data_IF_356556578923
#
_entry.id   IF_356556578923
#
_cell.length_a   1.000
_cell.length_b   1.000
_cell.length_c   1.000
_cell.angle_alpha   90.00
_cell.angle_beta   90.00
_cell.angle_gamma   90.00
#
_symmetry.space_group_name_H-M   'P 1'
#
loop_
_entity.id
_entity.type
_entity.pdbx_description
1 polymer ?
#
# COMPACT_ATOMS: atom_id res chain seq x y z
N UNK A 1 -36.51 10.41 -65.51
CA UNK A 1 -35.15 9.58 -65.06
C UNK A 1 -35.15 9.63 -63.26
N UNK A 2 -35.37 8.24 -62.55
CA UNK A 2 -35.94 8.66 -61.98
C UNK A 2 -34.58 8.47 -60.20
N UNK A 3 -34.25 9.08 -59.31
CA UNK A 3 -33.36 9.08 -59.14
C UNK A 3 -33.62 8.29 -57.29
N UNK A 4 -34.91 7.20 -57.63
CA UNK A 4 -35.44 7.09 -55.81
C UNK A 4 -35.46 4.95 -56.01
N UNK A 5 -34.42 4.21 -56.51
CA UNK A 5 -34.54 3.03 -56.95
C UNK A 5 -32.99 2.53 -56.01
N UNK A 6 -32.43 3.39 -55.35
CA UNK A 6 -31.00 2.69 -54.61
C UNK A 6 -31.11 2.70 -53.31
N UNK A 7 -32.61 3.00 -52.80
CA UNK A 7 -32.87 2.44 -51.01
C UNK A 7 -32.58 1.43 -50.69
N UNK A 8 -33.18 0.43 -51.19
CA UNK A 8 -33.81 -0.74 -50.48
C UNK A 8 -31.99 -1.85 -50.44
N UNK A 9 -31.38 -1.44 -50.83
CA UNK A 9 -30.53 -2.83 -51.14
C UNK A 9 -29.15 -2.66 -50.01
N UNK A 10 -29.15 -1.23 -49.52
CA UNK A 10 -28.22 -0.87 -48.12
C UNK A 10 -28.75 -1.76 -46.80
N UNK A 11 -30.52 -1.93 -46.74
CA UNK A 11 -31.17 -2.42 -45.59
C UNK A 11 -30.55 -3.35 -44.48
N UNK A 12 -30.37 -4.47 -45.79
CA UNK A 12 -29.17 -5.61 -44.77
C UNK A 12 -28.14 -5.56 -44.22
N UNK A 13 -27.44 -4.45 -45.20
CA UNK A 13 -25.88 -4.16 -44.85
C UNK A 13 -26.15 -4.23 -43.43
N UNK A 14 -26.62 -2.55 -43.15
CA UNK A 14 -27.20 -2.31 -41.37
C UNK A 14 -27.25 -2.98 -40.79
N UNK A 15 -27.68 -4.14 -40.46
CA UNK A 15 -27.93 -5.04 -39.51
C UNK A 15 -26.52 -5.80 -39.39
N UNK A 16 -26.07 -6.02 -40.47
CA UNK A 16 -25.19 -6.63 -40.51
C UNK A 16 -23.95 -6.20 -39.31
N UNK A 17 -23.68 -5.03 -40.24
CA UNK A 17 -22.53 -3.89 -39.46
C UNK A 17 -23.29 -3.37 -38.08
N UNK A 18 -24.08 -3.56 -37.74
CA UNK A 18 -25.11 -2.89 -36.74
C UNK A 18 -24.85 -4.18 -35.31
N UNK A 19 -24.93 -5.75 -36.12
CA UNK A 19 -24.69 -6.34 -35.01
C UNK A 19 -23.64 -7.24 -35.28
N UNK A 20 -22.67 -6.56 -35.27
CA UNK A 20 -20.45 -6.83 -35.32
C UNK A 20 -20.84 -5.75 -34.52
N UNK A 21 -20.87 -4.72 -34.70
CA UNK A 21 -20.47 -3.63 -33.50
C UNK A 21 -21.46 -4.05 -32.18
N UNK A 22 -22.61 -4.20 -32.01
CA UNK A 22 -22.99 -4.50 -30.79
C UNK A 22 -22.57 -5.76 -30.10
N UNK A 23 -22.00 -6.59 -30.64
CA UNK A 23 -20.55 -7.67 -30.14
C UNK A 23 -19.50 -6.53 -29.55
N UNK A 24 -19.21 -6.23 -30.39
CA UNK A 24 -17.64 -5.31 -30.14
C UNK A 24 -17.88 -4.41 -29.17
N UNK A 25 -19.11 -4.06 -28.77
CA UNK A 25 -19.54 -2.80 -27.84
C UNK A 25 -19.67 -4.04 -26.49
N UNK A 26 -20.30 -4.95 -26.25
CA UNK A 26 -19.81 -5.98 -25.27
C UNK A 26 -19.37 -6.57 -24.97
N UNK A 27 -18.11 -7.13 -25.43
CA UNK A 27 -16.77 -7.32 -25.75
C UNK A 27 -16.44 -6.07 -24.78
N UNK A 28 -15.77 -4.86 -25.12
CA UNK A 28 -15.07 -4.27 -24.57
C UNK A 28 -15.89 -3.38 -23.27
N UNK A 29 -17.12 -3.63 -22.91
CA UNK A 29 -18.52 -3.61 -21.38
C UNK A 29 -17.23 -4.63 -20.78
N UNK A 30 -17.39 -5.90 -20.99
CA UNK A 30 -16.78 -6.74 -20.37
C UNK A 30 -15.59 -6.74 -19.83
N UNK A 31 -14.93 -6.13 -20.61
CA UNK A 31 -13.33 -6.33 -20.34
C UNK A 31 -13.30 -4.82 -19.18
N UNK A 32 -14.22 -3.74 -19.40
CA UNK A 32 -13.76 -2.81 -18.31
C UNK A 32 -14.59 -3.20 -17.22
N UNK A 33 -15.09 -4.40 -17.01
CA UNK A 33 -15.82 -4.60 -15.65
C UNK A 33 -14.70 -5.78 -15.05
N UNK A 34 -13.93 -6.42 -16.04
CA UNK A 34 -13.20 -7.33 -15.51
C UNK A 34 -12.01 -6.64 -14.66
N UNK A 35 -11.17 -5.64 -15.42
CA UNK A 35 -10.50 -4.45 -15.34
C UNK A 35 -10.82 -3.74 -13.82
N UNK A 36 -12.23 -3.15 -13.56
CA UNK A 36 -12.95 -2.92 -12.33
C UNK A 36 -12.56 -3.29 -11.06
N UNK A 37 -12.76 -4.71 -11.32
CA UNK A 37 -12.69 -5.49 -10.24
C UNK A 37 -11.34 -5.53 -9.74
N UNK A 38 -10.13 -5.79 -10.79
CA UNK A 38 -8.99 -5.86 -10.31
C UNK A 38 -8.67 -4.60 -9.56
N UNK A 39 -9.13 -3.11 -9.92
CA UNK A 39 -8.41 -2.51 -9.80
C UNK A 39 -8.87 -2.34 -8.72
N UNK A 40 -10.22 -2.23 -8.20
CA UNK A 40 -11.16 -2.26 -6.76
C UNK A 40 -10.26 -2.96 -5.78
N UNK A 41 -10.31 -4.39 -6.13
CA UNK A 41 -9.42 -4.84 -5.20
C UNK A 41 -7.98 -4.97 -4.64
N UNK A 42 -7.17 -4.15 -6.07
CA UNK A 42 -6.08 -3.57 -5.64
C UNK A 42 -6.13 -2.65 -4.67
N UNK A 43 -6.89 -1.68 -4.64
CA UNK A 43 -7.19 -0.46 -3.64
C UNK A 43 -7.79 -1.10 -2.29
N UNK A 44 -8.36 -2.08 -2.68
CA UNK A 44 -8.57 -2.94 -0.88
C UNK A 44 -7.26 -3.24 -0.43
N UNK A 45 -6.36 -3.45 -1.15
CA UNK A 45 -5.19 -4.24 -0.89
C UNK A 45 -4.51 -3.43 -0.24
N UNK A 46 -4.35 -2.14 -0.63
CA UNK A 46 -3.58 -0.88 -0.37
C UNK A 46 -3.51 0.37 1.70
N UNK A 47 -5.24 -0.47 1.41
CA UNK A 47 -5.61 -0.19 2.47
C UNK A 47 -5.36 -1.14 4.10
N UNK A 48 -5.43 -1.89 3.35
CA UNK A 48 -5.04 -3.51 4.43
C UNK A 48 -3.43 -3.60 4.36
N UNK A 49 -2.61 -2.97 3.32
CA UNK A 49 -1.30 -3.21 3.90
C UNK A 49 -0.71 -1.88 4.68
N UNK A 50 -1.33 -0.86 4.51
CA UNK A 50 -0.74 -0.05 4.99
C UNK A 50 -1.41 0.46 6.34
N UNK A 51 -2.73 -0.30 6.78
CA UNK A 51 -3.03 -0.74 8.04
C UNK A 51 -2.03 -1.71 8.79
N UNK A 52 -2.19 -2.74 8.55
CA UNK A 52 -0.77 -3.66 8.55
C UNK A 52 0.10 -3.18 9.44
N UNK A 53 1.13 -2.40 7.85
CA UNK A 53 2.37 -2.04 7.95
C UNK A 53 2.52 -0.62 9.27
N UNK A 54 1.46 -0.30 9.88
CA UNK A 54 1.02 0.94 10.34
C UNK A 54 1.05 0.25 12.10
N UNK A 55 0.17 -0.67 12.17
CA UNK A 55 0.00 -1.37 13.49
C UNK A 55 1.29 -1.98 13.50
N UNK A 56 1.82 -2.46 12.85
CA UNK A 56 3.29 -3.42 13.15
C UNK A 56 4.30 -2.45 13.46
N UNK A 57 4.27 -1.16 12.63
CA UNK A 57 5.53 -0.43 12.85
C UNK A 57 5.81 0.23 14.79
N UNK A 58 4.66 -0.34 15.11
CA UNK A 58 4.15 0.55 16.63
C UNK A 58 4.64 -0.40 17.42
N UNK A 59 5.02 -1.88 17.19
CA UNK A 59 5.63 -2.26 18.23
C UNK A 59 7.50 -1.93 17.71
N UNK A 60 7.62 -1.73 16.85
CA UNK A 60 9.19 -1.57 16.21
C UNK A 60 9.71 -0.35 17.18
N UNK A 61 11.16 -0.44 17.77
CA UNK A 61 12.06 -1.67 17.81
C UNK A 61 11.64 -2.16 18.18
N UNK A 62 11.20 -2.27 19.55
CA UNK A 62 11.13 -2.84 20.95
C UNK A 62 10.61 -4.35 20.55
N UNK A 63 9.78 -4.85 20.43
CA UNK A 63 9.04 -6.18 19.83
C UNK A 63 8.89 -6.30 17.92
N UNK A 64 9.78 -7.11 18.01
CA UNK A 64 10.16 -7.12 16.49
C UNK A 64 8.36 -8.34 16.16
N UNK A 65 8.93 -9.14 17.05
CA UNK A 65 8.41 -10.52 16.75
C UNK A 65 6.78 -10.29 16.93
N UNK A 66 6.47 -9.67 17.91
CA UNK A 66 4.86 -8.37 18.17
C UNK A 66 4.80 -7.88 16.93
N UNK A 67 5.60 -6.77 16.45
CA UNK A 67 5.35 -5.99 14.99
C UNK A 67 4.69 -7.11 14.10
N UNK A 68 5.48 -8.30 13.83
CA UNK A 68 4.90 -8.69 12.48
C UNK A 68 3.28 -9.70 12.79
N UNK A 69 3.32 -10.06 14.36
CA UNK A 69 2.29 -11.01 14.90
C UNK A 69 1.19 -9.44 14.55
N UNK A 70 1.29 -8.38 14.74
CA UNK A 70 -0.10 -7.51 14.89
C UNK A 70 -0.29 -6.78 14.00
N UNK A 71 1.25 -6.99 12.99
CA UNK A 71 0.46 -6.57 11.36
C UNK A 71 -0.19 -7.40 10.73
N UNK A 72 0.15 -8.49 11.30
CA UNK A 72 -0.72 -9.79 10.07
C UNK A 72 -2.29 -10.26 10.29
N UNK A 73 -2.61 -9.59 12.16
CA UNK A 73 -3.61 -9.65 12.75
C UNK A 73 -4.48 -8.67 11.96
N UNK A 74 -3.85 -6.96 11.95
CA UNK A 74 -4.53 -6.14 11.36
C UNK A 74 -4.87 -6.38 10.37
N UNK A 75 -4.03 -6.96 9.34
CA UNK A 75 -3.78 -8.07 7.66
C UNK A 75 -5.29 -8.50 7.30
N UNK A 76 -5.44 -9.70 8.55
CA UNK A 76 -6.69 -10.41 8.47
C UNK A 76 -7.79 -9.87 9.19
N UNK A 77 -8.04 -8.81 9.76
CA UNK A 77 -9.12 -7.94 9.75
C UNK A 77 -9.57 -7.54 8.91
N UNK A 78 -9.18 -6.37 8.22
CA UNK A 78 -9.25 -6.04 7.17
C UNK A 78 -9.80 -6.73 5.81
N UNK A 79 -8.74 -8.03 5.72
CA UNK A 79 -9.41 -8.68 4.83
C UNK A 79 -9.04 -10.58 5.00
N UNK A 80 -9.93 -11.12 5.80
CA UNK A 80 -10.14 -12.98 6.23
C UNK A 80 -9.92 -13.79 5.11
N UNK A 81 -9.48 -13.12 3.60
CA UNK A 81 -9.19 -14.07 2.79
C UNK A 81 -7.55 -14.28 2.42
N UNK A 82 -7.18 -13.21 2.91
CA UNK A 82 -5.52 -12.68 2.95
C UNK A 82 -4.68 -14.14 3.76
N UNK A 83 -5.14 -15.02 4.10
CA UNK A 83 -4.79 -15.81 4.99
C UNK A 83 -3.38 -17.20 4.69
N UNK A 84 -2.62 -16.34 4.36
CA UNK A 84 -1.07 -17.42 3.28
C UNK A 84 -0.37 -16.26 2.30
N UNK A 85 -1.13 -15.21 2.40
CA UNK A 85 -0.51 -14.32 1.24
C UNK A 85 0.36 -12.87 1.91
N UNK A 86 0.31 -13.30 3.09
CA UNK A 86 1.58 -12.02 3.74
C UNK A 86 2.34 -12.43 4.25
N UNK A 87 3.17 -11.33 3.77
CA UNK A 87 4.95 -11.21 4.05
C UNK A 87 5.65 -10.31 4.94
N UNK A 88 6.21 -9.77 6.19
CA UNK A 88 6.10 -8.88 6.86
C UNK A 88 7.90 -8.79 6.60
N UNK A 89 8.85 -7.91 6.24
CA UNK A 89 10.17 -7.98 6.29
C UNK A 89 10.79 -6.47 6.70
N UNK A 90 11.62 -6.49 7.32
CA UNK A 90 12.12 -5.12 8.47
C UNK A 90 13.48 -4.49 7.31
N UNK A 91 13.28 -3.30 7.99
CA UNK A 91 14.31 -2.04 7.39
C UNK A 91 14.85 -1.34 8.23
N UNK A 92 16.41 -1.02 7.89
CA UNK A 92 16.70 0.06 8.75
C UNK A 92 16.41 1.45 7.59
N UNK A 93 15.64 2.51 8.41
CA UNK A 93 15.60 3.67 7.32
C UNK A 93 15.99 4.96 8.22
N UNK A 94 17.36 5.62 7.61
CA UNK A 94 17.88 6.61 7.92
C UNK A 94 17.91 7.44 7.43
N UNK A 95 18.63 8.97 8.08
CA UNK A 95 18.66 10.24 7.04
C UNK A 95 20.03 10.09 6.27
N UNK A 96 19.86 10.79 5.14
CA UNK A 96 21.57 10.90 4.46
C UNK A 96 20.86 12.92 4.78
N UNK A 97 21.58 13.22 5.85
CA UNK A 97 21.24 14.44 6.34
C UNK A 97 22.13 15.66 5.41
N UNK A 98 23.32 15.22 5.12
CA UNK A 98 24.28 16.24 4.10
C UNK A 98 24.27 15.84 2.24
N UNK A 99 23.41 14.63 2.22
CA UNK A 99 23.08 14.29 0.39
C UNK A 99 24.41 13.83 0.25
N UNK A 100 25.09 12.89 1.10
CA UNK A 100 26.33 12.09 0.51
C UNK A 100 26.36 10.95 -0.47
N UNK A 101 25.05 10.58 -0.45
CA UNK A 101 24.74 9.17 -0.44
C UNK A 101 24.92 7.92 0.60
N UNK A 102 25.47 8.43 1.76
CA UNK A 102 25.76 7.64 3.06
C UNK A 102 24.54 7.81 4.35
N UNK A 103 24.35 6.75 5.32
CA UNK A 103 23.66 7.23 6.10
C UNK A 103 24.09 8.03 7.23
N UNK A 104 23.00 9.11 7.73
CA UNK A 104 23.33 9.93 8.69
C UNK A 104 24.10 8.73 10.04
N UNK A 105 25.46 9.35 10.46
CA UNK A 105 26.72 8.58 11.13
C UNK A 105 25.69 8.63 12.81
N UNK A 106 25.08 9.67 12.99
CA UNK A 106 24.19 10.44 14.31
C UNK A 106 22.74 9.50 14.18
N UNK A 107 22.35 8.52 13.32
CA UNK A 107 21.26 7.71 13.54
C UNK A 107 21.16 6.00 13.24
N UNK A 108 22.93 6.10 13.27
CA UNK A 108 23.33 4.83 12.95
C UNK A 108 24.30 4.59 14.21
N UNK A 109 23.74 4.00 15.55
CA UNK A 109 23.02 2.74 15.80
C UNK A 109 21.47 2.90 16.54
N UNK A 110 21.51 4.80 16.67
CA UNK A 110 20.66 5.07 17.74
C UNK A 110 19.32 5.27 17.12
N UNK A 111 18.77 4.93 16.00
CA UNK A 111 17.55 5.01 15.21
C UNK A 111 17.55 3.32 15.05
N UNK A 112 18.23 2.54 14.15
CA UNK A 112 18.21 1.70 14.13
C UNK A 112 20.00 1.03 13.51
N UNK A 113 19.82 -0.14 13.80
CA UNK A 113 20.98 -1.13 13.61
C UNK A 113 20.99 -2.07 13.08
N UNK A 114 21.62 -1.69 11.50
CA UNK A 114 21.26 -3.29 11.12
C UNK A 114 22.45 -4.03 10.89
N UNK A 115 23.08 -4.36 11.65
CA UNK A 115 24.16 -5.41 12.45
C UNK A 115 25.79 -4.44 11.82
N UNK A 116 26.90 -4.84 12.39
CA UNK A 116 28.12 -5.08 12.02
C UNK A 116 29.00 -5.23 10.50
N UNK A 117 27.90 -5.82 9.91
CA UNK A 117 28.29 -5.87 8.52
C UNK A 117 27.53 -4.76 7.98
N UNK A 118 26.98 -4.24 8.11
CA UNK A 118 26.12 -3.05 7.56
C UNK A 118 27.52 -1.84 7.93
N UNK A 119 28.57 -1.62 7.26
CA UNK A 119 29.69 -0.34 7.55
C UNK A 119 28.96 0.88 7.23
N UNK A 120 28.96 2.07 7.31
CA UNK A 120 28.64 3.21 7.21
C UNK A 120 28.80 3.61 5.35
N UNK A 121 29.71 3.01 5.24
CA UNK A 121 29.95 3.19 3.87
C UNK A 121 29.53 1.70 2.78
N UNK A 122 28.66 1.83 1.86
CA UNK A 122 28.26 1.10 1.01
C UNK A 122 29.29 -0.49 0.87
N UNK A 123 28.80 -1.73 1.17
CA UNK A 123 27.20 -1.97 0.58
C UNK A 123 27.27 -2.49 2.04
N UNK A 124 25.52 -2.62 2.62
CA UNK A 124 24.49 -3.29 1.58
C UNK A 124 23.46 -1.67 2.43
N UNK A 125 23.64 -0.50 2.14
CA UNK A 125 22.74 0.82 1.84
C UNK A 125 22.50 1.25 0.61
N UNK A 126 20.91 1.69 1.00
CA UNK A 126 20.51 2.11 -0.82
C UNK A 126 20.24 3.46 -0.69
N UNK A 127 20.33 4.36 -1.12
CA UNK A 127 20.45 6.09 -0.74
C UNK A 127 19.96 6.51 -1.68
N UNK A 128 18.41 7.28 -1.33
CA UNK A 128 17.63 8.26 -2.45
C UNK A 128 17.10 9.21 -1.64
N UNK A 129 17.13 10.51 -2.25
CA UNK A 129 16.56 11.58 -1.96
C UNK A 129 16.52 12.01 -0.69
N UNK A 130 17.15 11.76 -0.26
CA UNK A 130 18.15 12.70 1.23
C UNK A 130 17.70 11.41 2.61
N UNK A 131 17.49 10.17 2.24
CA UNK A 131 17.32 8.89 2.65
C UNK A 131 17.95 8.08 2.56
N UNK A 132 18.40 7.16 3.35
CA UNK A 132 19.54 5.41 3.34
C UNK A 132 18.33 4.82 3.76
N UNK A 133 18.26 3.14 3.05
CA UNK A 133 17.77 2.66 3.78
C UNK A 133 18.73 1.22 3.62
N UNK A 134 18.67 0.19 4.27
CA UNK A 134 19.03 -0.90 4.54
C UNK A 134 18.46 -2.21 5.19
N UNK A 135 18.84 -3.25 4.67
CA UNK A 135 18.20 -4.76 5.24
C UNK A 135 18.52 -4.53 6.63
N UNK A 136 17.25 -5.68 7.30
CA UNK A 136 17.61 -5.48 8.57
C UNK A 136 16.84 -7.12 9.03
N UNK A 137 17.43 -7.35 10.00
CA UNK A 137 17.06 -8.63 10.14
C UNK A 137 16.81 -9.16 11.92
N UNK A 138 15.68 -8.56 12.81
CA UNK A 138 16.04 -9.01 13.77
C UNK A 138 15.82 -9.95 14.69
N UNK A 139 16.48 -11.38 13.45
CA UNK A 139 16.69 -12.51 13.89
C UNK A 139 18.29 -12.80 14.07
N UNK A 140 19.14 -11.86 13.57
CA UNK A 140 20.36 -11.91 13.61
C UNK A 140 20.42 -10.99 15.02
N UNK A 141 19.67 -10.42 15.56
CA UNK A 141 20.04 -9.04 16.79
C UNK A 141 20.17 -7.83 16.20
N UNK A 142 19.69 -7.43 14.64
CA UNK A 142 19.50 -6.36 14.58
C UNK A 142 18.38 -5.40 14.85
N UNK A 143 18.25 -4.06 15.07
CA UNK A 143 17.57 -3.00 15.71
C UNK A 143 16.34 -2.32 14.57
N UNK A 144 15.89 -2.52 13.89
CA UNK A 144 14.85 -2.44 13.20
C UNK A 144 13.78 -0.98 13.42
N UNK A 145 13.95 -0.48 12.57
CA UNK A 145 13.54 0.77 12.83
C UNK A 145 11.62 0.59 11.98
N UNK A 146 11.69 0.12 10.97
CA UNK A 146 10.73 0.05 9.74
C UNK A 146 10.41 -1.59 9.55
N UNK A 147 8.73 -1.07 9.07
CA UNK A 147 8.29 -2.60 8.91
C UNK A 147 7.95 -2.55 7.59
N UNK A 148 7.94 -3.17 6.49
CA UNK A 148 7.72 -3.78 5.02
C UNK A 148 6.52 -4.70 5.18
N UNK A 149 5.15 -4.60 4.55
CA UNK A 149 4.57 -5.31 4.40
C UNK A 149 4.35 -5.91 2.98
N UNK A 150 4.37 -6.98 2.27
CA UNK A 150 3.76 -7.50 1.15
C UNK A 150 2.25 -8.03 1.50
N UNK A 151 1.33 -7.71 0.51
CA UNK A 151 -0.01 -8.18 0.73
C UNK A 151 -0.17 -8.79 -0.84
N UNK A 152 -0.41 -10.06 -1.26
CA UNK A 152 -0.86 -10.81 -2.69
C UNK A 152 -2.07 -10.80 -2.26
N UNK A 153 -2.80 -11.21 -3.61
CA UNK A 153 -4.30 -11.81 -3.53
C UNK A 153 -4.47 -12.01 -4.86
N UNK A 154 -5.04 -13.29 -5.12
CA UNK A 154 -5.59 -13.86 -6.33
C UNK A 154 -7.41 -13.49 -6.31
N UNK A 155 -7.37 -12.76 -7.87
CA UNK A 155 -8.76 -11.72 -7.78
C UNK A 155 -9.18 -12.88 -9.05
N UNK A 156 -10.35 -12.95 -8.88
CA UNK A 156 -11.22 -14.02 -10.15
C UNK A 156 -11.91 -13.29 -10.72
N UNK A 157 -11.79 -13.04 -12.32
CA UNK A 157 -12.47 -12.65 -13.67
C UNK A 157 -13.91 -13.05 -13.25
N UNK A 158 -14.91 -11.64 -13.80
CA UNK A 158 -16.01 -12.04 -14.15
C UNK A 158 -16.25 -12.71 -15.60
N UNK A 159 -15.84 -12.01 -16.66
CA UNK A 159 -15.89 -12.31 -18.13
C UNK A 159 -14.73 -13.10 -18.42
N UNK A 160 -13.58 -12.74 -18.31
CA UNK A 160 -12.31 -12.90 -19.00
C UNK A 160 -12.34 -15.03 -18.92
N UNK A 161 -12.96 -15.42 -18.00
CA UNK A 161 -13.32 -16.94 -18.20
C UNK A 161 -13.67 -17.62 -19.22
N UNK A 162 -14.63 -16.63 -20.41
CA UNK A 162 -14.89 -17.07 -21.65
C UNK A 162 -13.81 -17.01 -22.53
N UNK A 163 -12.94 -16.28 -21.90
CA UNK A 163 -11.29 -17.12 -23.07
C UNK A 163 -10.50 -17.28 -22.39
N UNK A 164 -11.03 -17.98 -21.43
CA UNK A 164 -9.55 -18.85 -21.15
C UNK A 164 -8.64 -18.40 -20.11
N UNK A 165 -9.25 -17.10 -19.01
CA UNK A 165 -8.40 -16.61 -18.18
C UNK A 165 -9.71 -16.36 -17.15
N UNK A 166 -9.26 -16.98 -15.64
CA UNK A 166 -9.68 -17.03 -14.41
C UNK A 166 -9.86 -16.01 -13.42
N UNK A 167 -8.36 -15.83 -13.65
CA UNK A 167 -7.83 -15.56 -12.47
C UNK A 167 -6.42 -14.14 -12.73
N UNK A 168 -6.45 -13.17 -11.64
CA UNK A 168 -5.33 -12.50 -11.52
C UNK A 168 -4.38 -12.30 -10.75
N UNK A 169 -3.28 -12.26 -10.32
CA UNK A 169 -2.59 -11.93 -9.31
C UNK A 169 -2.53 -10.73 -9.06
N UNK A 170 -2.55 -9.43 -7.56
CA UNK A 170 -2.30 -8.53 -7.43
C UNK A 170 -1.48 -8.28 -6.10
N UNK A 171 -0.48 -7.99 -5.73
CA UNK A 171 0.47 -7.81 -4.87
C UNK A 171 0.36 -5.97 -5.03
N UNK A 172 0.62 -5.86 -3.45
CA UNK A 172 1.04 -4.19 -2.86
C UNK A 172 2.18 -4.38 -2.29
N UNK A 173 3.08 -3.45 -1.52
CA UNK A 173 4.21 -3.18 -0.72
C UNK A 173 3.85 -1.98 0.05
N UNK A 174 3.43 -2.22 1.88
CA UNK A 174 3.86 -1.04 2.09
C UNK A 174 4.74 -1.09 3.53
N UNK A 175 4.93 0.56 3.66
CA UNK A 175 5.97 0.49 4.72
C UNK A 175 5.98 1.48 5.63
N UNK A 176 5.81 1.57 6.89
CA UNK A 176 5.83 1.90 8.08
C UNK A 176 7.08 2.22 8.82
N UNK A 177 6.91 3.04 10.05
CA UNK A 177 8.11 3.06 10.84
C UNK A 177 7.07 3.86 12.47
N UNK A 178 7.91 4.03 14.00
CA UNK A 178 7.08 4.63 14.00
C UNK A 178 7.65 5.71 14.74
N UNK A 179 6.75 6.66 14.45
CA UNK A 179 7.53 8.46 14.57
C UNK A 179 8.17 8.81 13.13
N UNK A 180 9.03 9.26 13.34
CA UNK A 180 10.04 10.06 12.03
C UNK A 180 11.46 8.98 11.97
N UNK A 181 11.03 8.28 10.88
CA UNK A 181 11.81 7.01 10.62
C UNK A 181 13.45 7.87 10.15
N UNK A 182 13.73 8.89 9.88
CA UNK A 182 14.46 9.82 9.59
C UNK A 182 14.42 11.15 9.62
N UNK A 183 15.72 12.00 10.40
CA UNK A 183 15.33 12.62 10.60
C UNK A 183 16.72 14.17 9.61
N UNK A 184 16.55 15.38 9.59
CA UNK A 184 14.95 15.63 9.52
C UNK A 184 14.12 15.71 8.38
N UNK A 185 12.91 15.52 7.93
CA UNK A 185 12.11 16.00 7.20
C UNK A 185 12.63 16.41 6.06
N UNK A 186 12.82 16.29 4.92
CA UNK A 186 13.40 17.02 3.71
C UNK A 186 11.87 17.69 3.33
N UNK A 187 11.72 18.56 4.09
CA UNK A 187 10.47 19.85 3.52
C UNK A 187 9.30 20.14 4.83
N UNK A 188 8.58 21.28 4.22
CA UNK A 188 7.83 21.55 5.24
C UNK A 188 6.35 20.43 4.49
N UNK A 189 5.70 20.15 5.87
CA UNK A 189 4.61 19.15 6.25
C UNK A 189 2.78 19.60 6.21
N UNK A 190 2.44 19.64 5.03
CA UNK A 190 0.99 19.80 5.12
C UNK A 190 0.36 19.19 5.89
N UNK A 191 -0.13 18.56 6.93
CA UNK A 191 -0.66 18.33 7.73
C UNK A 191 -2.14 18.23 7.48
N UNK A 192 -3.26 17.07 7.26
CA UNK A 192 -4.89 17.30 6.84
C UNK A 192 -5.15 15.94 8.13
N UNK A 193 -5.63 16.15 9.04
CA UNK A 193 -6.52 15.27 9.88
C UNK A 193 -8.09 15.30 9.57
N UNK A 194 -8.62 14.28 9.30
CA UNK A 194 -10.18 14.21 8.94
C UNK A 194 -10.80 13.09 10.04
N UNK A 195 -11.25 13.05 11.11
CA UNK A 195 -11.88 13.06 11.79
C UNK A 195 -13.39 12.40 12.05
N UNK A 196 -14.05 10.86 11.92
CA UNK A 196 -15.27 10.51 11.90
C UNK A 196 -16.01 11.34 13.28
N UNK A 197 -17.02 11.86 13.30
CA UNK A 197 -17.61 12.13 14.51
C UNK A 197 -19.40 11.48 14.51
N UNK A 198 -19.54 10.60 13.79
CA UNK A 198 -20.91 9.88 13.75
C UNK A 198 -20.95 9.03 15.10
N UNK A 199 -22.25 8.43 15.54
CA UNK A 199 -22.76 8.23 16.39
C UNK A 199 -22.36 6.75 17.15
N UNK A 200 -21.22 6.40 16.01
CA UNK A 200 -20.74 4.86 16.26
C UNK A 200 -19.47 5.58 17.07
N UNK A 201 -18.74 6.16 16.95
CA UNK A 201 -17.53 6.98 17.87
C UNK A 201 -18.28 7.19 19.55
N UNK A 202 -19.06 7.23 20.26
CA UNK A 202 -19.75 7.14 21.16
C UNK A 202 -19.49 5.73 22.07
N UNK A 203 -19.26 5.10 21.07
CA UNK A 203 -19.31 3.30 22.08
C UNK A 203 -18.05 2.98 21.25
N UNK A 204 -16.60 2.36 22.01
CA UNK A 204 -16.74 2.45 23.46
C UNK A 204 -16.88 3.88 24.10
N UNK A 205 -16.75 4.29 24.82
CA UNK A 205 -17.13 6.02 25.46
C UNK A 205 -16.12 6.41 25.55
N UNK A 206 -14.72 6.39 25.45
CA UNK A 206 -13.56 6.15 24.93
C UNK A 206 -12.97 6.76 24.22
N UNK A 207 -13.56 6.25 22.65
CA UNK A 207 -13.16 6.27 21.60
C UNK A 207 -13.05 7.94 20.69
N UNK A 208 -13.83 8.64 21.46
CA UNK A 208 -13.53 10.54 20.31
C UNK A 208 -12.95 10.70 21.58
N UNK A 209 -12.99 10.75 22.81
CA UNK A 209 -11.93 11.21 23.45
C UNK A 209 -10.11 10.61 22.71
N UNK A 210 -10.37 9.44 22.87
CA UNK A 210 -9.07 8.59 22.58
C UNK A 210 -8.42 9.46 21.11
N UNK A 211 -9.56 9.38 20.12
CA UNK A 211 -9.25 10.14 18.87
C UNK A 211 -8.59 11.31 18.77
N UNK A 212 -8.77 12.27 19.46
CA UNK A 212 -8.65 13.35 20.14
C UNK A 212 -7.55 13.43 20.82
N UNK A 213 -7.46 12.49 21.83
CA UNK A 213 -5.51 12.75 22.61
C UNK A 213 -4.74 12.63 21.64
N UNK A 214 -5.05 11.44 20.62
CA UNK A 214 -4.50 10.88 19.60
C UNK A 214 -3.75 12.21 18.81
N UNK A 215 -4.44 13.01 17.94
CA UNK A 215 -4.64 14.24 16.88
C UNK A 215 -3.90 15.31 17.81
N UNK A 216 -4.14 15.25 19.01
CA UNK A 216 -3.27 16.05 19.86
C UNK A 216 -1.71 15.65 20.08
N UNK A 217 -1.78 14.62 20.51
CA UNK A 217 0.08 14.15 20.43
C UNK A 217 0.81 14.37 19.35
N UNK A 218 -0.04 13.80 18.35
CA UNK A 218 0.57 14.28 16.53
C UNK A 218 1.15 15.15 16.32
N UNK A 219 0.23 16.54 16.85
CA UNK A 219 0.43 17.94 16.56
C UNK A 219 1.51 18.35 17.43
N UNK A 220 1.55 17.71 18.63
CA UNK A 220 2.66 17.97 19.50
C UNK A 220 3.78 17.60 19.28
N UNK A 221 3.96 16.20 18.57
CA UNK A 221 4.80 15.65 18.03
C UNK A 221 5.49 16.24 16.66
N UNK A 222 4.55 16.86 15.87
CA UNK A 222 5.00 17.51 14.50
C UNK A 222 5.90 19.15 14.61
N UNK A 223 5.30 19.50 15.90
CA UNK A 223 5.89 20.72 16.36
C UNK A 223 6.55 20.94 17.74
N UNK A 224 7.74 20.81 17.21
CA UNK A 224 8.68 20.23 18.51
C UNK A 224 9.25 21.99 18.91
#
# INVERSE_FOLDING_TARGET
MNAWESRHDEDGVILVISAIVLIIFIGMAAFVVDLTLKSQSRQFLWNTADSAALAGASQLPDDPAGAAALAFQYALENDPELAGDLVATYRCLVADANGDGQPDPLEVPAKCNPGADFGMTAPPWVCADGQCSAVCDPGEGDTCNTIVMEVKKTVEYAFAPAVGVFEGETGVLSAACRGLCASPLTGPLDLMVIIDRTTSMRTPPDALPNAKSAVLALLDYLNP
#
